data_IF_414386265101
#
_entry.id   IF_414386265101
#
_cell.length_a   1.000
_cell.length_b   1.000
_cell.length_c   1.000
_cell.angle_alpha   90.00
_cell.angle_beta   90.00
_cell.angle_gamma   90.00
#
_symmetry.space_group_name_H-M   'P 1'
#
loop_
_entity.id
_entity.type
_entity.pdbx_description
1 polymer ?
#
# COMPACT_ATOMS: atom_id res chain seq x y z
N UNK A 1 -49.91 -16.16 41.41
CA UNK A 1 -49.06 -16.65 41.73
C UNK A 1 -47.97 -16.72 40.60
N UNK A 2 -46.59 -15.95 41.05
CA UNK A 2 -45.49 -15.39 40.46
C UNK A 2 -45.32 -15.90 38.97
N UNK A 3 -44.48 -14.95 38.43
CA UNK A 3 -43.47 -14.00 38.29
C UNK A 3 -42.21 -13.87 37.08
N UNK A 4 -42.55 -12.75 36.39
CA UNK A 4 -41.71 -12.38 35.18
C UNK A 4 -40.25 -13.27 34.76
N UNK A 5 -40.40 -12.93 33.19
CA UNK A 5 -39.03 -13.07 32.79
C UNK A 5 -39.29 -11.76 31.41
N UNK A 6 -38.52 -10.38 31.38
CA UNK A 6 -38.69 -9.60 30.12
C UNK A 6 -37.30 -10.01 29.55
N UNK A 7 -37.57 -10.54 28.57
CA UNK A 7 -35.68 -10.32 27.41
C UNK A 7 -35.40 -9.61 26.69
N UNK A 8 -34.96 -8.70 27.06
CA UNK A 8 -34.56 -7.45 26.21
C UNK A 8 -33.74 -7.76 24.94
N UNK A 9 -34.19 -7.73 24.44
CA UNK A 9 -33.59 -7.33 22.33
C UNK A 9 -32.66 -6.28 23.07
N UNK A 10 -31.40 -6.96 22.41
CA UNK A 10 -30.15 -6.30 21.96
C UNK A 10 -30.20 -5.94 20.22
N UNK A 11 -30.78 -4.76 19.90
CA UNK A 11 -30.25 -4.38 18.61
C UNK A 11 -28.77 -3.80 18.46
N UNK A 12 -27.78 -4.20 17.43
CA UNK A 12 -26.41 -3.30 17.85
C UNK A 12 -26.65 -2.17 16.63
N UNK A 13 -26.48 -1.06 17.34
CA UNK A 13 -26.19 -0.08 16.79
C UNK A 13 -25.07 0.70 16.56
N UNK A 14 -24.84 1.47 14.60
CA UNK A 14 -23.55 0.98 14.25
C UNK A 14 -23.13 1.93 14.99
N UNK A 15 -21.43 1.14 15.02
CA UNK A 15 -20.19 2.21 15.12
C UNK A 15 -20.14 3.62 13.89
N UNK A 16 -20.45 4.34 14.52
CA UNK A 16 -19.98 5.85 13.66
C UNK A 16 -18.93 5.81 14.41
N UNK A 17 -17.52 6.54 14.01
CA UNK A 17 -16.62 6.62 14.59
C UNK A 17 -16.59 7.77 14.99
N UNK A 18 -16.62 7.86 16.79
CA UNK A 18 -16.60 8.83 17.35
C UNK A 18 -15.22 8.98 18.16
N UNK A 19 -14.60 10.56 17.68
CA UNK A 19 -13.00 10.73 18.32
C UNK A 19 -13.71 10.78 20.08
N UNK A 20 -13.22 9.86 20.51
CA UNK A 20 -13.65 9.20 21.99
C UNK A 20 -12.05 10.96 22.45
N UNK A 21 -12.77 11.68 23.43
CA UNK A 21 -12.11 12.84 23.89
C UNK A 21 -11.24 12.47 25.00
N UNK A 22 -10.14 12.72 24.57
CA UNK A 22 -8.90 12.71 25.41
C UNK A 22 -9.02 13.08 26.73
N UNK A 23 -8.85 12.84 28.21
CA UNK A 23 -9.27 13.32 29.31
C UNK A 23 -7.74 14.00 29.56
N UNK A 24 -6.78 14.51 28.88
CA UNK A 24 -5.35 15.02 29.32
C UNK A 24 -5.67 16.51 28.87
N UNK A 25 -6.34 17.37 28.46
CA UNK A 25 -6.28 18.27 27.75
C UNK A 25 -5.46 19.02 26.93
N UNK A 26 -5.06 17.76 26.03
CA UNK A 26 -3.91 17.46 25.16
C UNK A 26 -4.77 17.49 23.96
N UNK A 27 -5.23 18.81 23.03
CA UNK A 27 -5.13 18.23 21.86
C UNK A 27 -5.20 16.74 20.99
N UNK A 28 -6.62 15.95 20.12
CA UNK A 28 -5.62 15.02 18.91
C UNK A 28 -4.40 14.99 18.18
N UNK A 29 -4.06 14.32 18.14
CA UNK A 29 -3.03 14.50 16.98
C UNK A 29 -3.28 14.58 15.59
N UNK A 30 -3.32 15.72 14.94
CA UNK A 30 -3.88 15.61 13.34
C UNK A 30 -3.16 14.62 12.07
N UNK A 31 -4.00 13.97 11.92
CA UNK A 31 -4.06 12.84 10.67
C UNK A 31 -3.32 13.98 9.45
N UNK A 32 -1.71 13.18 9.23
CA UNK A 32 -0.93 13.63 7.81
C UNK A 32 -1.54 13.48 6.52
N UNK A 33 -1.19 14.22 5.30
CA UNK A 33 -2.10 13.54 4.19
C UNK A 33 -1.91 12.29 3.81
N UNK A 34 -2.44 11.65 3.23
CA UNK A 34 -2.70 10.62 2.97
C UNK A 34 -2.24 9.04 3.34
N UNK A 35 -3.04 9.45 5.19
CA UNK A 35 -2.36 8.71 6.18
C UNK A 35 -3.34 8.03 6.90
N UNK A 36 -3.35 6.69 6.92
CA UNK A 36 -4.23 6.49 7.98
C UNK A 36 -3.78 5.67 9.97
N UNK A 37 -3.92 5.63 11.00
CA UNK A 37 -3.95 6.05 11.81
C UNK A 37 -3.55 4.36 12.46
N UNK A 38 -2.36 3.77 12.29
CA UNK A 38 -1.86 2.36 12.95
C UNK A 38 -1.47 2.19 14.68
N UNK A 39 -1.41 3.54 15.22
CA UNK A 39 -1.07 3.82 16.61
C UNK A 39 -1.02 4.88 16.89
N UNK A 40 -0.94 4.99 18.30
CA UNK A 40 -1.33 6.24 18.96
C UNK A 40 -0.58 7.80 18.49
N UNK A 41 0.47 7.52 17.95
CA UNK A 41 1.42 8.65 17.55
C UNK A 41 1.74 8.48 16.26
N UNK A 42 1.12 7.07 15.81
CA UNK A 42 1.73 6.49 14.22
C UNK A 42 1.12 6.26 13.57
N UNK A 43 1.43 7.04 12.22
CA UNK A 43 0.58 6.94 11.01
C UNK A 43 1.13 6.13 10.03
N UNK A 44 0.63 5.83 8.97
CA UNK A 44 1.11 4.46 7.84
C UNK A 44 0.32 5.33 6.56
N UNK A 45 1.22 5.64 5.10
CA UNK A 45 0.29 5.60 4.35
C UNK A 45 -0.65 4.34 3.72
N UNK A 46 -1.95 5.28 2.91
CA UNK A 46 -2.69 4.47 2.65
C UNK A 46 -3.04 3.38 1.86
N UNK A 47 -1.65 4.04 0.75
CA UNK A 47 -1.22 2.80 -0.24
C UNK A 47 0.39 3.30 -0.45
N UNK A 48 0.65 2.58 -1.43
CA UNK A 48 2.40 2.30 -1.79
C UNK A 48 2.46 3.47 -2.28
N UNK A 49 3.59 4.47 -2.20
CA UNK A 49 4.45 5.72 -2.83
C UNK A 49 4.06 5.25 -4.16
N UNK A 50 3.13 6.10 -5.12
CA UNK A 50 2.54 6.30 -6.46
C UNK A 50 4.01 7.09 -7.34
N UNK A 51 4.14 6.78 -8.69
CA UNK A 51 4.81 7.56 -9.34
C UNK A 51 4.46 9.00 -9.35
N UNK A 52 3.28 9.16 -9.28
CA UNK A 52 2.82 11.26 -9.50
C UNK A 52 3.25 11.59 -8.13
N UNK A 53 3.25 10.81 -6.69
CA UNK A 53 4.00 11.26 -6.02
C UNK A 53 5.49 11.59 -5.69
N UNK A 54 6.41 10.70 -6.45
CA UNK A 54 7.40 10.45 -7.09
C UNK A 54 7.97 11.66 -7.89
N UNK A 55 7.07 11.40 -8.78
CA UNK A 55 7.28 13.20 -9.86
C UNK A 55 7.05 14.86 -9.38
N UNK A 56 6.27 14.34 -8.33
CA UNK A 56 6.20 15.93 -7.41
C UNK A 56 7.36 16.22 -6.61
N UNK A 57 7.66 14.94 -6.04
CA UNK A 57 9.44 14.99 -5.74
C UNK A 57 10.71 15.34 -6.21
N UNK A 58 10.25 15.14 -7.72
CA UNK A 58 11.48 15.30 -8.34
C UNK A 58 10.96 17.09 -9.06
N UNK A 59 9.90 17.37 -8.79
CA UNK A 59 9.41 18.79 -9.37
C UNK A 59 10.63 19.57 -8.09
N UNK A 60 10.38 18.97 -7.18
CA UNK A 60 11.01 19.79 -6.12
C UNK A 60 12.35 20.15 -6.41
N UNK A 61 13.00 19.31 -6.54
CA UNK A 61 13.93 18.95 -6.66
C UNK A 61 15.16 19.31 -7.48
N UNK A 62 14.03 19.75 -8.79
CA UNK A 62 14.52 20.52 -10.22
C UNK A 62 14.69 21.76 -9.68
N UNK A 63 13.91 22.78 -8.82
CA UNK A 63 13.81 23.70 -8.39
C UNK A 63 15.02 24.10 -7.48
N UNK A 64 14.85 23.32 -6.44
CA UNK A 64 16.38 23.44 -5.32
C UNK A 64 17.12 22.80 -4.99
N UNK A 65 17.94 21.85 -5.75
CA UNK A 65 18.95 21.11 -5.95
C UNK A 65 19.90 21.33 -7.10
N UNK A 66 21.09 20.78 -6.94
CA UNK A 66 22.09 20.66 -7.96
C UNK A 66 21.43 19.67 -9.02
N UNK A 67 21.79 19.69 -10.44
CA UNK A 67 21.52 18.92 -10.98
C UNK A 67 22.23 17.89 -11.17
N UNK A 68 22.93 17.48 -10.30
CA UNK A 68 23.41 16.23 -10.16
C UNK A 68 22.67 15.27 -9.08
N UNK A 69 22.22 16.12 -7.97
CA UNK A 69 21.36 15.42 -7.13
C UNK A 69 19.89 15.17 -7.52
N UNK A 70 19.36 15.98 -8.50
CA UNK A 70 18.21 15.52 -9.11
C UNK A 70 18.45 14.08 -9.64
N UNK A 71 19.05 14.06 -10.56
CA UNK A 71 19.85 12.87 -11.52
C UNK A 71 20.06 11.71 -10.67
N UNK A 72 20.16 11.77 -10.02
CA UNK A 72 20.91 10.48 -8.35
C UNK A 72 19.21 10.08 -8.02
N UNK A 73 17.82 10.96 -7.91
CA UNK A 73 16.94 10.98 -7.49
C UNK A 73 16.20 9.93 -8.85
N UNK A 74 16.61 9.73 -9.94
CA UNK A 74 15.63 9.50 -11.36
C UNK A 74 15.45 7.95 -11.05
N UNK A 75 14.38 7.55 -11.07
CA UNK A 75 14.54 5.62 -10.92
C UNK A 75 14.86 5.29 -11.56
N UNK A 76 15.25 3.91 -11.58
CA UNK A 76 16.44 3.06 -12.54
C UNK A 76 15.38 2.31 -13.29
N UNK A 77 15.10 2.92 -14.56
CA UNK A 77 14.23 1.70 -15.09
C UNK A 77 14.67 0.54 -15.97
N UNK A 78 15.82 -0.11 -16.03
CA UNK A 78 16.23 -0.96 -16.44
C UNK A 78 16.00 -2.11 -15.87
N UNK A 79 14.98 -1.86 -14.44
CA UNK A 79 14.75 -2.75 -13.30
C UNK A 79 13.60 -3.72 -14.12
N UNK A 80 12.94 -2.99 -15.84
CA UNK A 80 12.19 -3.48 -16.38
C UNK A 80 12.62 -4.58 -17.22
N UNK A 81 14.02 -3.82 -18.15
CA UNK A 81 14.78 -4.45 -19.06
C UNK A 81 15.07 -6.22 -18.62
N UNK A 82 15.76 -6.27 -17.24
CA UNK A 82 15.94 -7.50 -16.83
C UNK A 82 14.58 -8.24 -17.09
N UNK A 83 13.85 -7.70 -16.50
CA UNK A 83 12.53 -8.94 -16.88
C UNK A 83 12.03 -9.42 -18.43
N UNK A 84 12.73 -8.50 -19.28
CA UNK A 84 12.26 -8.88 -20.67
C UNK A 84 13.30 -9.86 -21.48
N UNK A 85 14.33 -10.00 -20.65
CA UNK A 85 15.53 -10.96 -20.56
C UNK A 85 15.55 -12.37 -20.40
N UNK A 86 14.60 -12.36 -19.40
CA UNK A 86 13.60 -13.71 -19.05
C UNK A 86 12.68 -14.62 -19.82
N UNK A 87 12.59 -13.23 -20.60
CA UNK A 87 10.91 -13.93 -21.52
C UNK A 87 10.67 -13.68 -22.53
N UNK A 88 12.43 -13.58 -22.90
CA UNK A 88 13.08 -13.23 -24.49
C UNK A 88 13.40 -15.19 -25.11
N UNK A 89 12.41 -16.07 -25.42
CA UNK A 89 12.19 -17.04 -25.78
C UNK A 89 10.97 -17.34 -27.02
N UNK A 90 9.99 -16.26 -26.46
CA UNK A 90 8.84 -16.32 -27.54
C UNK A 90 8.78 -15.07 -28.07
N UNK A 91 8.99 -14.64 -29.58
CA UNK A 91 9.72 -14.17 -30.46
C UNK A 91 8.07 -12.87 -30.79
N UNK A 92 8.41 -11.92 -30.61
CA UNK A 92 7.57 -10.78 -32.09
C UNK A 92 6.84 -9.56 -30.98
N UNK A 93 6.27 -9.56 -29.78
CA UNK A 93 5.73 -8.31 -28.96
C UNK A 93 6.66 -7.69 -28.66
N UNK A 94 6.26 -6.15 -29.03
CA UNK A 94 7.20 -4.62 -28.67
C UNK A 94 8.00 -4.92 -27.14
N UNK A 95 8.96 -4.78 -27.02
CA UNK A 95 9.23 -3.79 -25.87
C UNK A 95 8.74 -2.38 -25.81
N UNK A 96 7.68 -2.63 -25.24
CA UNK A 96 7.15 -0.68 -24.89
C UNK A 96 6.96 -1.06 -23.52
N UNK A 97 6.78 -0.17 -23.07
CA UNK A 97 8.22 1.05 -22.90
C UNK A 97 8.64 1.35 -21.32
N UNK A 98 10.68 1.23 -21.60
CA UNK A 98 11.23 2.34 -20.81
C UNK A 98 10.39 3.27 -20.27
N UNK A 99 9.10 3.81 -20.16
CA UNK A 99 8.33 4.89 -19.58
C UNK A 99 7.62 4.61 -18.53
N UNK A 100 7.50 3.62 -17.75
CA UNK A 100 6.56 3.22 -16.74
C UNK A 100 6.66 4.51 -16.08
N UNK A 101 7.77 4.71 -15.04
CA UNK A 101 7.80 5.87 -14.54
C UNK A 101 6.87 7.60 -14.93
N UNK A 102 6.97 7.73 -16.26
CA UNK A 102 7.44 9.08 -17.19
C UNK A 102 5.70 9.22 -18.10
N UNK A 103 4.56 7.76 -17.83
CA UNK A 103 3.53 7.55 -18.55
C UNK A 103 2.62 8.17 -18.27
N UNK A 104 1.71 9.13 -18.26
CA UNK A 104 0.78 9.47 -17.57
C UNK A 104 -0.30 8.54 -17.01
N UNK A 105 -0.81 7.88 -17.38
CA UNK A 105 -1.36 6.81 -17.20
C UNK A 105 -0.93 5.48 -16.37
N UNK A 106 0.21 5.45 -15.91
CA UNK A 106 0.70 4.77 -14.95
C UNK A 106 0.94 5.62 -13.67
N UNK A 107 0.87 6.88 -13.64
CA UNK A 107 0.54 7.62 -12.40
C UNK A 107 0.27 7.33 -10.99
N UNK A 108 -1.03 6.78 -10.88
CA UNK A 108 -1.46 6.06 -9.57
C UNK A 108 -1.12 4.53 -9.24
N UNK A 109 0.44 3.88 -10.31
CA UNK A 109 1.01 2.83 -10.29
C UNK A 109 1.99 3.00 -9.08
N UNK A 110 2.68 1.90 -8.60
CA UNK A 110 3.57 2.18 -7.62
C UNK A 110 4.80 2.63 -8.13
N UNK A 111 5.63 3.55 -7.32
CA UNK A 111 7.10 3.82 -7.62
C UNK A 111 7.75 2.64 -7.43
N UNK A 112 8.77 2.47 -8.41
CA UNK A 112 9.69 1.16 -8.39
C UNK A 112 10.61 1.60 -9.47
N UNK A 113 11.61 1.00 -9.21
CA UNK A 113 12.88 1.36 -9.71
C UNK A 113 13.66 2.24 -9.08
N UNK A 114 13.18 2.24 -7.27
CA UNK A 114 13.50 3.22 -6.12
C UNK A 114 14.61 2.05 -5.44
N UNK A 115 15.75 3.21 -5.17
CA UNK A 115 16.81 2.56 -4.57
C UNK A 115 16.64 2.51 -2.99
N UNK A 116 17.11 1.93 -2.03
CA UNK A 116 16.98 2.17 -0.04
C UNK A 116 16.87 3.03 0.10
N UNK A 117 18.28 4.22 -0.63
CA UNK A 117 18.70 5.63 -0.04
C UNK A 117 17.73 6.17 -0.74
N UNK A 118 17.35 6.22 -1.65
CA UNK A 118 16.10 7.08 -2.39
C UNK A 118 14.73 7.38 -1.96
N UNK A 119 14.14 5.98 -1.63
CA UNK A 119 13.19 5.87 -0.31
C UNK A 119 13.68 6.41 0.91
N UNK A 120 14.52 6.37 1.12
CA UNK A 120 15.04 7.18 2.88
C UNK A 120 15.33 8.80 2.62
N UNK A 121 15.04 8.88 1.71
CA UNK A 121 15.55 10.82 0.89
C UNK A 121 14.08 11.07 0.55
N UNK A 122 12.78 10.49 0.32
CA UNK A 122 11.88 10.79 0.01
C UNK A 122 10.64 11.05 0.97
N UNK A 123 11.38 9.86 1.99
CA UNK A 123 10.35 10.32 3.44
C UNK A 123 10.57 11.54 3.61
N UNK A 124 12.28 11.43 3.96
CA UNK A 124 12.93 13.03 4.29
C UNK A 124 12.14 14.08 3.61
N UNK A 125 12.20 14.26 2.61
CA UNK A 125 11.46 15.54 1.94
C UNK A 125 10.15 15.94 2.46
N UNK A 126 9.77 14.76 2.44
CA UNK A 126 8.16 15.07 2.67
C UNK A 126 7.92 15.07 3.98
N UNK A 127 8.72 14.64 5.16
CA UNK A 127 8.63 15.35 6.50
C UNK A 127 8.69 16.83 6.20
N UNK A 128 9.68 17.52 5.61
CA UNK A 128 10.02 18.83 5.49
C UNK A 128 8.65 19.54 4.74
N UNK A 129 8.42 19.29 3.47
CA UNK A 129 7.15 19.44 2.77
C UNK A 129 6.07 19.89 3.64
N UNK A 130 5.50 18.54 4.62
CA UNK A 130 4.34 18.08 5.38
C UNK A 130 4.59 19.54 6.79
N UNK A 131 5.58 19.43 7.11
CA UNK A 131 5.61 20.36 8.27
C UNK A 131 5.86 22.06 7.58
N UNK A 132 6.51 22.38 6.63
CA UNK A 132 6.57 23.81 6.44
C UNK A 132 5.05 24.41 5.25
N UNK A 133 4.97 23.06 4.87
CA UNK A 133 3.69 23.80 4.00
C UNK A 133 2.19 23.22 4.27
N UNK A 134 2.05 22.12 4.66
CA UNK A 134 0.02 21.42 5.26
C UNK A 134 0.40 22.05 6.55
N UNK A 135 1.12 21.82 7.47
CA UNK A 135 0.56 21.90 9.09
C UNK A 135 0.64 23.64 9.29
N UNK A 136 1.82 24.03 8.56
CA UNK A 136 1.83 26.08 8.91
C UNK A 136 0.83 26.57 7.73
N UNK A 137 0.33 25.73 6.80
CA UNK A 137 -0.86 26.74 5.66
C UNK A 137 -2.01 26.95 6.71
N UNK A 138 -2.36 28.11 6.04
CA UNK A 138 -3.49 28.94 6.36
C UNK A 138 -5.43 27.99 6.87
N UNK A 139 -4.67 27.33 5.83
CA UNK A 139 -6.48 26.30 5.74
C UNK A 139 -6.71 25.16 6.53
N UNK A 140 -5.13 24.44 6.91
CA UNK A 140 -4.98 23.96 8.15
C UNK A 140 -5.25 24.16 9.58
N UNK A 141 -5.01 25.37 10.00
CA UNK A 141 -4.85 26.18 11.31
C UNK A 141 -6.02 26.85 11.70
N UNK A 142 -6.75 26.81 10.40
CA UNK A 142 -8.59 27.08 10.24
C UNK A 142 -9.51 25.96 10.63
N UNK A 143 -9.02 24.64 10.10
CA UNK A 143 -9.42 23.19 10.18
C UNK A 143 -9.50 22.70 11.92
N UNK A 144 -8.09 23.47 12.52
CA UNK A 144 -7.59 23.13 13.67
C UNK A 144 -7.41 24.03 14.62
N UNK A 145 -8.40 24.88 14.99
CA UNK A 145 -8.33 26.09 16.32
C UNK A 145 -7.95 25.37 17.57
N UNK A 146 -8.17 24.70 17.74
CA UNK A 146 -6.90 23.87 19.13
C UNK A 146 -6.25 23.77 19.23
N UNK A 147 -5.43 23.45 17.80
CA UNK A 147 -4.21 22.89 17.67
C UNK A 147 -3.36 24.64 17.52
N UNK A 148 -3.80 26.30 17.74
CA UNK A 148 -3.23 26.85 17.69
C UNK A 148 -2.24 27.44 18.58
N UNK A 149 -2.36 27.18 19.49
CA UNK A 149 -1.48 26.54 20.82
C UNK A 149 -0.33 25.83 20.75
N UNK A 150 -0.07 25.20 19.56
CA UNK A 150 1.18 24.32 19.42
C UNK A 150 1.80 24.27 18.43
N UNK A 151 2.63 23.67 18.55
CA UNK A 151 3.94 23.34 16.78
C UNK A 151 3.53 22.09 17.20
N UNK A 152 2.92 21.43 15.43
CA UNK A 152 2.95 20.09 14.96
C UNK A 152 3.74 20.09 14.36
N UNK A 153 4.54 18.74 14.32
CA UNK A 153 5.74 18.05 13.53
C UNK A 153 5.53 16.83 13.12
N UNK A 154 5.93 16.20 11.84
CA UNK A 154 5.37 15.36 11.55
C UNK A 154 6.92 14.73 11.34
N UNK A 155 7.45 13.52 11.35
CA UNK A 155 8.94 12.86 10.36
C UNK A 155 7.97 11.73 9.89
N UNK A 156 7.99 11.31 8.88
CA UNK A 156 8.18 10.36 7.72
C UNK A 156 9.23 9.45 8.10
N UNK A 157 9.13 8.39 7.49
CA UNK A 157 10.19 7.45 7.03
C UNK A 157 9.83 5.86 6.65
N UNK A 158 10.52 4.90 6.52
CA UNK A 158 10.36 3.63 6.74
C UNK A 158 9.82 2.91 7.37
N UNK A 159 8.75 2.10 7.54
CA UNK A 159 8.04 1.11 8.95
C UNK A 159 9.29 0.46 8.86
N UNK A 160 9.60 0.43 10.30
CA UNK A 160 10.18 -1.11 10.50
C UNK A 160 9.58 -2.38 10.63
N UNK A 161 10.02 -3.36 10.71
CA UNK A 161 9.24 -4.98 9.78
C UNK A 161 8.04 -4.97 11.24
N UNK A 162 8.21 -4.60 12.57
CA UNK A 162 6.66 -4.26 13.36
C UNK A 162 6.17 -3.81 13.34
N UNK A 163 6.08 -2.55 12.70
CA UNK A 163 5.15 -1.34 12.50
C UNK A 163 4.14 -1.81 11.36
N UNK A 164 5.45 -2.68 10.17
CA UNK A 164 4.38 -2.75 9.36
C UNK A 164 3.55 -3.99 9.66
N UNK A 165 3.84 -5.07 10.27
CA UNK A 165 3.26 -6.47 10.60
C UNK A 165 1.62 -6.30 11.31
N UNK A 166 2.01 -4.91 12.74
CA UNK A 166 1.13 -4.32 13.22
C UNK A 166 0.00 -4.00 12.47
N UNK A 167 -0.04 -3.06 11.34
CA UNK A 167 -0.19 -2.25 10.29
C UNK A 167 -1.12 -3.32 9.52
N UNK A 168 -0.81 -4.67 9.02
CA UNK A 168 -1.39 -5.49 8.34
C UNK A 168 -2.44 -6.27 8.86
N UNK A 169 -2.00 -6.38 10.38
CA UNK A 169 -3.06 -6.88 11.26
C UNK A 169 -3.93 -8.39 10.51
N UNK A 170 -3.57 -9.35 10.61
CA UNK A 170 -3.79 -10.61 10.72
C UNK A 170 -3.97 -11.47 11.68
N UNK A 171 -4.77 -12.46 11.54
CA UNK A 171 -4.78 -14.15 12.10
C UNK A 171 -5.66 -14.77 10.22
N UNK A 172 -4.78 -15.51 9.45
CA UNK A 172 -5.33 -16.19 8.90
C UNK A 172 -4.27 -17.04 7.83
N UNK A 173 -5.13 -18.52 7.46
CA UNK A 173 -3.49 -19.53 6.50
C UNK A 173 -4.00 -19.59 5.60
N UNK A 174 -5.25 -18.68 4.73
CA UNK A 174 -5.21 -19.07 2.79
C UNK A 174 -5.38 -17.60 2.75
N UNK A 175 -4.95 -17.11 1.02
CA UNK A 175 -4.44 -15.92 0.64
C UNK A 175 -5.78 -15.14 1.42
N UNK A 176 -7.38 -15.19 1.42
CA UNK A 176 -8.09 -14.37 1.28
C UNK A 176 -8.52 -13.93 3.32
N UNK A 177 -7.03 -14.47 3.85
CA UNK A 177 -7.19 -14.67 5.13
C UNK A 177 -6.01 -13.91 5.88
N UNK A 178 -5.02 -13.63 4.87
CA UNK A 178 -3.65 -13.21 5.29
C UNK A 178 -4.08 -11.84 6.00
N UNK A 179 -4.72 -10.85 5.74
CA UNK A 179 -5.46 -9.72 6.04
C UNK A 179 -6.65 -9.92 6.42
N UNK A 180 -7.25 -9.13 7.32
CA UNK A 180 -8.49 -8.07 7.71
C UNK A 180 -8.88 -7.17 7.19
N UNK A 181 -9.70 -7.81 6.41
CA UNK A 181 -10.43 -6.50 5.50
C UNK A 181 -11.59 -6.06 6.51
N UNK A 182 -11.72 -4.64 6.07
CA UNK A 182 -12.37 -3.69 6.69
C UNK A 182 -14.19 -4.39 6.94
N UNK A 183 -14.55 -4.77 5.36
CA UNK A 183 -15.70 -5.69 5.37
C UNK A 183 -15.45 -7.03 4.98
N UNK A 184 -15.80 -7.98 5.62
CA UNK A 184 -15.37 -9.66 4.99
C UNK A 184 -15.90 -9.15 3.40
N UNK A 185 -14.84 -9.01 2.68
CA UNK A 185 -15.04 -9.00 1.30
C UNK A 185 -15.37 -10.51 0.88
N UNK A 186 -16.86 -9.74 -0.15
CA UNK A 186 -17.23 -11.09 -0.38
C UNK A 186 -16.99 -11.42 -1.90
N UNK A 187 -15.80 -12.48 -2.17
CA UNK A 187 -15.69 -12.59 -3.54
C UNK A 187 -16.98 -13.32 -4.36
N UNK A 188 -17.06 -12.57 -5.80
CA UNK A 188 -17.64 -13.47 -6.43
C UNK A 188 -17.42 -13.99 -7.24
N UNK A 189 -17.81 -15.36 -7.56
CA UNK A 189 -17.04 -16.17 -8.74
C UNK A 189 -16.95 -15.12 -10.38
N UNK A 190 -16.16 -15.67 -10.59
CA UNK A 190 -15.66 -14.93 -12.13
C UNK A 190 -16.77 -15.89 -13.15
N UNK A 191 -17.70 -14.76 -14.28
CA UNK A 191 -17.97 -15.16 -14.99
C UNK A 191 -17.28 -15.78 -16.40
N UNK A 192 -16.34 -17.23 -15.91
CA UNK A 192 -15.48 -17.59 -17.04
C UNK A 192 -15.55 -17.45 -18.60
N UNK A 193 -16.78 -17.79 -18.66
CA UNK A 193 -17.55 -17.30 -20.27
C UNK A 193 -17.53 -16.10 -20.76
N UNK A 194 -17.43 -15.35 -20.26
CA UNK A 194 -17.03 -13.78 -20.44
C UNK A 194 -15.26 -13.90 -20.42
N UNK A 195 -14.55 -14.10 -20.07
CA UNK A 195 -13.10 -14.22 -20.09
C UNK A 195 -12.38 -16.00 -20.82
N UNK A 196 -12.53 -15.80 -22.31
CA UNK A 196 -11.80 -16.64 -23.32
C UNK A 196 -10.50 -17.10 -22.43
N UNK A 197 -9.78 -16.24 -22.31
CA UNK A 197 -8.27 -16.95 -22.08
C UNK A 197 -8.54 -17.61 -20.65
N UNK A 198 -9.40 -17.46 -19.87
CA UNK A 198 -8.98 -17.66 -18.60
C UNK A 198 -9.84 -19.07 -18.98
N UNK A 199 -11.04 -19.49 -19.34
CA UNK A 199 -11.43 -20.70 -20.17
C UNK A 199 -10.20 -21.54 -20.64
N UNK A 200 -9.54 -21.35 -21.28
CA UNK A 200 -8.45 -21.94 -21.93
C UNK A 200 -7.53 -22.03 -20.70
N UNK A 201 -7.04 -21.30 -19.84
CA UNK A 201 -6.16 -21.83 -18.80
C UNK A 201 -6.57 -22.82 -18.00
N UNK A 202 -7.73 -22.76 -17.26
CA UNK A 202 -8.74 -23.60 -16.51
C UNK A 202 -8.27 -25.08 -17.15
N UNK A 203 -8.50 -25.55 -18.77
CA UNK A 203 -8.34 -26.32 -19.42
C UNK A 203 -7.17 -27.05 -19.11
N UNK A 204 -5.85 -25.84 -18.87
CA UNK A 204 -4.67 -26.12 -18.99
C UNK A 204 -4.15 -26.80 -17.57
N UNK A 205 -4.85 -25.95 -16.32
CA UNK A 205 -4.32 -27.02 -15.47
C UNK A 205 -5.62 -27.82 -14.69
N UNK A 206 -6.21 -28.12 -15.58
CA UNK A 206 -6.92 -29.01 -15.23
C UNK A 206 -7.97 -28.77 -14.05
N UNK A 207 -8.52 -27.65 -14.41
CA UNK A 207 -9.78 -27.03 -13.43
C UNK A 207 -11.07 -27.34 -14.75
N UNK A 208 -12.35 -27.74 -14.22
CA UNK A 208 -13.05 -28.01 -14.87
C UNK A 208 -13.78 -26.42 -15.20
N UNK A 209 -14.26 -25.81 -16.01
CA UNK A 209 -14.97 -24.39 -16.38
C UNK A 209 -16.13 -24.41 -15.57
N UNK A 210 -16.77 -25.71 -15.25
CA UNK A 210 -18.15 -25.43 -14.27
C UNK A 210 -17.76 -25.57 -12.55
N UNK A 211 -16.61 -25.59 -12.36
CA UNK A 211 -16.10 -24.97 -11.27
C UNK A 211 -15.97 -23.19 -10.65
N UNK A 212 -16.77 -23.09 -9.57
CA UNK A 212 -16.59 -21.43 -9.34
C UNK A 212 -14.69 -21.01 -9.18
N UNK A 213 -14.68 -20.35 -9.59
CA UNK A 213 -12.93 -19.51 -9.73
C UNK A 213 -13.48 -18.49 -9.28
N UNK A 214 -12.70 -17.64 -8.07
CA UNK A 214 -12.47 -16.53 -7.58
C UNK A 214 -11.08 -15.77 -8.04
N UNK A 215 -11.46 -14.25 -7.80
CA UNK A 215 -10.05 -14.13 -7.82
C UNK A 215 -9.52 -13.64 -6.51
N UNK A 216 -8.41 -13.57 -6.29
CA UNK A 216 -7.85 -13.14 -5.01
C UNK A 216 -7.88 -11.33 -4.72
N UNK A 217 -8.40 -10.82 -3.45
CA UNK A 217 -8.39 -9.68 -3.30
C UNK A 217 -7.21 -8.26 -3.14
N UNK A 218 -6.27 -9.38 -4.13
CA UNK A 218 -4.91 -8.71 -3.84
C UNK A 218 -4.51 -9.31 -5.37
N UNK A 219 -3.36 -8.64 -5.72
CA UNK A 219 -2.03 -9.34 -7.01
C UNK A 219 -0.88 -9.70 -6.32
N UNK A 220 -1.01 -11.40 -6.50
CA UNK A 220 0.27 -11.79 -6.65
C UNK A 220 0.40 -13.20 -7.44
N UNK A 221 1.47 -13.79 -7.12
CA UNK A 221 1.92 -14.78 -8.61
C UNK A 221 0.76 -15.35 -9.41
N UNK A 222 -0.34 -15.89 -7.95
CA UNK A 222 -1.31 -16.62 -7.96
C UNK A 222 -2.63 -15.67 -8.03
N UNK A 223 -3.45 -15.58 -8.92
CA UNK A 223 -4.51 -14.89 -8.96
C UNK A 223 -6.01 -14.88 -8.82
N UNK A 224 -5.70 -15.66 -9.00
CA UNK A 224 -7.35 -16.66 -8.88
C UNK A 224 -7.35 -18.03 -7.72
N UNK A 225 -8.36 -18.13 -7.86
CA UNK A 225 -8.47 -19.85 -6.50
C UNK A 225 -9.72 -20.49 -6.86
N UNK A 226 -10.15 -21.39 -6.44
CA UNK A 226 -11.24 -22.48 -6.58
C UNK A 226 -11.56 -22.60 -5.01
N UNK A 227 -12.71 -22.94 -4.33
CA UNK A 227 -13.06 -23.41 -2.93
C UNK A 227 -12.78 -24.66 -2.57
N UNK A 228 -12.67 -25.92 -3.18
CA UNK A 228 -13.14 -27.09 -2.81
C UNK A 228 -12.66 -28.09 -4.04
N UNK A 229 -11.25 -28.60 -4.06
CA UNK A 229 -10.11 -28.52 -3.10
C UNK A 229 -9.51 -27.19 -3.12
N UNK A 230 -9.02 -26.32 -2.49
CA UNK A 230 -8.62 -25.30 -2.94
C UNK A 230 -7.01 -25.28 -3.28
N UNK A 231 -7.40 -24.92 -4.72
CA UNK A 231 -6.52 -24.68 -5.64
C UNK A 231 -5.89 -23.25 -6.63
N UNK A 232 -4.74 -22.89 -5.84
CA UNK A 232 -4.53 -21.83 -6.32
C UNK A 232 -3.86 -21.77 -7.50
N UNK A 233 -3.75 -20.54 -8.82
CA UNK A 233 -3.16 -20.62 -9.81
C UNK A 233 -3.23 -19.42 -10.66
N UNK A 234 -2.36 -19.21 -11.48
CA UNK A 234 -2.46 -18.15 -12.31
C UNK A 234 -2.29 -18.73 -14.18
N UNK A 235 -3.24 -17.52 -14.77
CA UNK A 235 -3.01 -17.96 -16.46
C UNK A 235 -2.38 -17.01 -16.39
N UNK A 236 -1.23 -17.60 -17.49
CA UNK A 236 -0.49 -16.66 -18.46
C UNK A 236 -1.50 -15.06 -18.75
N UNK A 237 -0.58 -14.06 -18.02
CA UNK A 237 -1.29 -13.12 -18.69
C UNK A 237 -0.79 -12.45 -19.76
N UNK A 238 -1.92 -12.11 -20.90
CA UNK A 238 -1.15 -11.66 -22.19
C UNK A 238 -0.24 -11.11 -22.05
N UNK A 239 1.19 -10.83 -23.09
CA UNK A 239 2.25 -10.11 -23.15
C UNK A 239 2.54 -8.89 -22.93
N UNK A 240 1.34 -8.79 -23.20
CA UNK A 240 1.00 -6.90 -23.05
C UNK A 240 0.08 -5.94 -21.70
N UNK A 241 -0.10 -7.00 -20.97
CA UNK A 241 -0.55 -6.48 -19.67
C UNK A 241 0.08 -6.57 -18.78
N UNK A 242 0.78 -5.24 -18.17
CA UNK A 242 1.28 -4.99 -16.85
C UNK A 242 0.79 -5.64 -15.72
N UNK A 243 1.78 -6.03 -14.66
CA UNK A 243 1.66 -7.05 -13.47
C UNK A 243 0.61 -6.33 -12.72
N UNK A 244 1.07 -4.75 -12.66
CA UNK A 244 0.91 -4.07 -11.73
C UNK A 244 -0.30 -3.22 -11.64
N UNK A 245 -1.08 -3.05 -10.84
CA UNK A 245 -2.15 -2.27 -10.65
C UNK A 245 -2.09 -0.99 -9.90
N UNK A 246 -2.70 -0.15 -9.73
CA UNK A 246 -2.82 1.15 -8.86
C UNK A 246 -3.37 1.25 -7.76
N UNK A 247 -1.99 1.70 -6.77
CA UNK A 247 -1.80 1.62 -5.33
C UNK A 247 -3.39 1.61 -4.84
N UNK A 248 -4.59 2.37 -4.90
CA UNK A 248 -5.84 2.44 -4.77
C UNK A 248 -6.62 0.93 -5.28
N UNK A 249 -5.93 0.00 -5.85
CA UNK A 249 -6.72 -1.31 -6.38
C UNK A 249 -7.23 -1.71 -5.60
N UNK A 250 -8.05 -2.77 -5.58
CA UNK A 250 -8.32 -3.87 -4.19
C UNK A 250 -9.07 -3.21 -3.04
N UNK A 251 -9.80 -4.03 -2.11
CA UNK A 251 -10.42 -3.50 -1.01
C UNK A 251 -9.42 -3.40 0.24
N UNK A 252 -9.56 -2.35 0.87
CA UNK A 252 -8.49 -2.17 1.97
C UNK A 252 -8.54 -3.21 3.29
N UNK A 253 -7.95 -3.02 3.53
CA UNK A 253 -7.68 -3.73 5.19
C UNK A 253 -8.67 -3.14 6.21
N UNK A 254 -8.61 -3.26 7.91
CA UNK A 254 -9.78 -3.20 8.39
C UNK A 254 -9.44 -1.52 9.03
N UNK A 255 -7.39 -1.23 8.60
CA UNK A 255 -7.39 0.12 9.05
C UNK A 255 -7.03 1.02 7.99
N UNK A 256 -7.61 0.63 6.68
CA UNK A 256 -7.97 1.45 5.34
C UNK A 256 -7.16 1.67 4.90
N UNK A 257 -5.96 0.23 5.14
CA UNK A 257 -4.58 0.65 3.96
C UNK A 257 -5.07 -0.86 2.47
N UNK A 258 -4.57 -0.36 1.26
CA UNK A 258 -4.68 -0.43 0.40
C UNK A 258 -3.55 -1.57 -0.34
N UNK A 259 -3.03 -2.50 -0.73
CA UNK A 259 -2.31 -3.47 -1.43
C UNK A 259 -1.30 -3.66 -0.22
N UNK A 260 -1.35 -3.89 0.98
CA UNK A 260 -0.59 -4.73 2.31
C UNK A 260 0.14 -5.12 1.76
N UNK A 261 -0.81 -6.66 0.76
CA UNK A 261 -0.64 -7.57 0.74
C UNK A 261 -0.37 -7.74 -1.34
N UNK A 262 0.07 -8.00 -1.55
CA UNK A 262 0.60 -7.93 -3.01
C UNK A 262 1.02 -6.73 -3.69
N UNK A 263 0.90 -6.89 -4.86
CA UNK A 263 1.22 -5.34 -5.89
C UNK A 263 2.90 -5.40 -5.81
N UNK A 264 3.38 -4.73 -5.04
CA UNK A 264 4.56 -4.33 -4.78
C UNK A 264 5.47 -4.85 -3.46
N UNK A 265 6.30 -5.37 -3.08
CA UNK A 265 6.78 -6.11 -1.96
C UNK A 265 7.54 -4.35 -1.37
N UNK A 266 7.17 -3.75 -0.09
CA UNK A 266 7.40 -2.85 0.42
C UNK A 266 8.96 -2.89 1.35
N UNK A 267 9.63 -2.18 1.68
CA UNK A 267 10.61 -1.71 1.68
C UNK A 267 10.59 -1.22 2.67
N UNK A 268 11.65 -2.00 4.19
CA UNK A 268 11.44 -1.64 5.61
C UNK A 268 12.37 -0.74 6.05
N UNK A 269 12.64 -0.28 7.36
CA UNK A 269 13.46 0.63 7.83
C UNK A 269 15.25 -0.21 7.89
N UNK A 270 15.33 -1.82 7.42
CA UNK A 270 16.50 -2.25 7.36
C UNK A 270 16.46 -2.38 5.64
N UNK A 271 17.29 -2.19 5.65
CA UNK A 271 18.03 -1.74 4.19
C UNK A 271 17.90 -3.31 4.06
N UNK A 272 17.53 -3.72 2.65
CA UNK A 272 17.41 -5.34 1.97
C UNK A 272 16.35 -5.86 2.29
N UNK A 273 14.92 -5.65 3.51
CA UNK A 273 14.29 -5.84 3.93
C UNK A 273 13.34 -5.61 3.40
N UNK A 274 12.10 -6.03 2.90
CA UNK A 274 10.79 -5.65 2.58
C UNK A 274 9.90 -6.77 3.12
N UNK A 275 8.63 -6.56 2.81
CA UNK A 275 7.19 -6.92 3.21
C UNK A 275 6.24 -7.38 2.43
N UNK A 276 4.83 -7.82 2.82
CA UNK A 276 3.36 -7.92 2.11
C UNK A 276 3.65 -9.05 0.57
N UNK A 277 4.74 -8.88 0.05
CA UNK A 277 4.39 -9.92 -1.23
C UNK A 277 4.26 -8.93 -2.50
N UNK A 278 4.87 -9.30 -3.59
CA UNK A 278 4.39 -8.67 -4.82
C UNK A 278 3.27 -9.71 -5.99
N UNK A 279 3.65 -9.39 -7.17
CA UNK A 279 3.12 -9.36 -8.49
C UNK A 279 3.71 -10.82 -8.30
N UNK A 280 4.97 -11.22 -8.04
CA UNK A 280 6.07 -12.14 -8.51
C UNK A 280 5.93 -13.48 -7.05
N UNK A 281 5.39 -12.99 -5.56
CA UNK A 281 5.40 -13.86 -4.70
C UNK A 281 4.27 -14.78 -4.85
N UNK A 282 4.17 -16.34 -4.43
CA UNK A 282 3.07 -16.81 -4.34
C UNK A 282 2.52 -16.78 -2.98
N UNK A 283 1.29 -16.82 -3.33
CA UNK A 283 0.02 -16.99 -2.35
C UNK A 283 0.54 -17.69 -1.10
N UNK A 284 1.16 -19.29 -1.56
CA UNK A 284 1.47 -20.05 -0.56
C UNK A 284 2.67 -20.07 0.15
N UNK A 285 3.23 -19.29 -0.12
CA UNK A 285 4.64 -18.79 0.67
C UNK A 285 4.63 -17.89 1.37
N UNK A 286 3.06 -16.67 1.43
CA UNK A 286 2.98 -15.44 1.98
C UNK A 286 2.24 -15.59 3.01
N UNK A 287 3.10 -14.84 4.44
CA UNK A 287 2.70 -14.44 5.52
C UNK A 287 2.86 -13.39 5.66
N UNK A 288 1.78 -12.31 6.82
CA UNK A 288 2.32 -10.77 7.05
C UNK A 288 3.98 -11.24 7.90
N UNK A 289 3.85 -12.08 8.88
CA UNK A 289 5.34 -12.42 9.23
C UNK A 289 6.59 -12.36 8.20
N UNK A 290 6.69 -12.88 7.20
CA UNK A 290 7.42 -13.21 6.25
C UNK A 290 8.19 -11.76 5.64
N UNK A 291 9.73 -11.86 5.73
CA UNK A 291 10.72 -11.35 4.80
C UNK A 291 11.26 -11.72 3.72
N UNK A 292 10.98 -10.15 2.61
CA UNK A 292 11.85 -10.82 1.37
C UNK A 292 12.65 -10.22 1.38
N UNK A 293 13.88 -11.11 1.15
CA UNK A 293 15.23 -10.24 1.01
C UNK A 293 15.08 -9.60 -0.55
N UNK A 294 15.78 -8.24 -0.76
CA UNK A 294 16.49 -7.47 -2.15
C UNK A 294 17.19 -6.76 -1.78
N UNK A 295 18.11 -6.90 -3.05
CA UNK A 295 19.22 -5.68 -3.92
C UNK A 295 18.97 -4.88 -4.60
N UNK A 296 19.77 -4.05 -4.46
CA UNK A 296 19.21 -2.51 -5.41
C UNK A 296 17.79 -2.23 -5.24
N UNK A 297 17.77 -1.28 -6.51
CA UNK A 297 16.53 -1.43 -6.85
C UNK A 297 15.59 -2.31 -7.76
N UNK A 298 14.47 -2.55 -7.90
CA UNK A 298 13.77 -3.45 -8.29
C UNK A 298 11.82 -3.89 -8.93
N UNK A 299 11.77 -4.39 -10.04
CA UNK A 299 10.76 -3.91 -10.46
C UNK A 299 9.68 -4.05 -9.94
N UNK A 300 9.69 -5.30 -8.87
CA UNK A 300 8.77 -5.61 -7.98
C UNK A 300 8.66 -5.08 -6.06
N UNK A 301 9.82 -4.09 -6.37
CA UNK A 301 10.11 -3.17 -4.92
C UNK A 301 9.50 -2.20 -4.94
N UNK A 302 8.54 -1.40 -4.36
CA UNK A 302 8.18 -0.13 -3.86
C UNK A 302 8.05 0.23 -2.45
N UNK A 303 7.60 1.30 -1.83
CA UNK A 303 7.67 1.60 -0.38
C UNK A 303 6.48 2.40 0.13
N UNK A 304 6.18 2.11 1.40
CA UNK A 304 5.24 3.30 1.79
C UNK A 304 6.03 4.00 2.94
N UNK A 305 5.70 4.66 3.38
CA UNK A 305 6.38 5.79 4.47
C UNK A 305 5.33 5.43 5.43
N UNK A 306 5.93 5.63 7.06
CA UNK A 306 5.00 5.65 8.44
C UNK A 306 5.55 7.49 8.79
N UNK A 307 4.59 8.15 9.71
CA UNK A 307 4.98 9.22 9.95
C UNK A 307 4.43 9.14 11.41
N UNK A 308 5.51 9.48 12.36
CA UNK A 308 5.51 9.52 13.54
C UNK A 308 5.08 11.19 13.58
N UNK A 309 3.52 11.38 14.41
CA UNK A 309 3.26 13.07 14.73
C UNK A 309 3.80 13.57 16.07
N UNK A 310 3.85 14.40 16.26
CA UNK A 310 4.32 15.20 17.85
C UNK A 310 3.40 16.58 17.71
N UNK A 311 2.85 17.16 19.04
CA UNK A 311 2.42 18.22 19.07
C UNK A 311 3.59 19.19 20.39
N UNK A 312 4.04 20.04 20.54
CA UNK A 312 4.32 20.67 21.33
C UNK A 312 3.98 22.26 21.87
N UNK A 313 3.45 22.46 22.92
CA UNK A 313 2.95 23.53 23.44
C UNK A 313 4.04 24.60 23.28
N UNK A 314 3.22 25.74 22.40
CA UNK A 314 3.94 27.02 22.11
C UNK A 314 4.67 27.77 23.56
N UNK A 315 5.41 27.93 23.85
CA UNK A 315 5.94 28.60 25.22
C UNK A 315 6.16 29.88 24.28
N UNK A 316 5.01 30.79 26.09
CA UNK A 316 4.94 31.82 25.51
C UNK A 316 6.20 33.23 26.03
N UNK A 317 6.74 33.74 24.67
CA UNK A 317 7.57 34.72 24.54
C UNK A 317 8.85 34.39 23.91
N UNK A 318 8.65 33.65 22.30
CA UNK A 318 9.27 33.78 21.39
C UNK A 318 8.33 34.65 20.31
N UNK A 319 9.03 36.52 20.57
CA UNK A 319 8.43 37.37 19.22
C UNK A 319 9.89 37.13 18.45
#
# INVERSE_FOLDING_TARGET
MLLWLLALAFLPLGLRGQNMPSNSGTPALPKPPGTVQVADNLFMDEAEVANIHWLEYLKFLAQDSATAHYRSQLPDSTVWVAQSASASQQAGTAARPVSYFRYPPMYYYPAVGISYEQAAAYCKWRSAMVNQNFFKSKEFLKKHPELRGYTVEVEYRLPTEQEWQQAAGASGTGPAEIVLLKAKFKNKPINVRLEPDLAQCLTEVGISEKQPVYQLPYNLLEQYYTTEPVKLFSCKAKPTKLPLHHVNSYPTSALGLYNIIGNVAEMTATKGVAKGGSFKTSAQALTVAASQPYQGSQSWLGFRCVASVRIQKKVAGTL
#
